data_IF_087519882181
#
_entry.id   IF_087519882181
#
_cell.length_a   1.000
_cell.length_b   1.000
_cell.length_c   1.000
_cell.angle_alpha   90.00
_cell.angle_beta   90.00
_cell.angle_gamma   90.00
#
_symmetry.space_group_name_H-M   'P 1'
#
loop_
_entity.id
_entity.type
_entity.pdbx_description
1 polymer ?
#
# COMPACT_ATOMS: atom_id res chain seq x y z
N UNK A 1 -10.80 -6.38 3.09
CA UNK A 1 -11.69 -5.88 3.37
C UNK A 1 -11.09 -5.25 4.71
N UNK A 2 -11.13 -6.21 6.14
CA UNK A 2 -11.43 -6.86 7.24
C UNK A 2 -9.78 -6.13 7.51
N UNK A 3 -8.75 -6.47 6.75
CA UNK A 3 -6.83 -5.92 7.29
C UNK A 3 -6.57 -4.38 6.61
N UNK A 4 -7.62 -3.75 5.86
CA UNK A 4 -7.47 -2.49 4.92
C UNK A 4 -7.97 -1.00 6.26
N UNK A 5 -9.20 -1.78 6.49
CA UNK A 5 -10.07 -1.25 8.33
C UNK A 5 -9.48 -1.18 9.12
N UNK A 6 -8.76 -2.46 9.90
CA UNK A 6 -7.67 -2.45 11.00
C UNK A 6 -7.05 -1.24 10.83
N UNK A 7 -6.06 -1.14 9.42
CA UNK A 7 -4.88 0.09 9.24
C UNK A 7 -5.04 1.47 9.76
N UNK A 8 -6.69 1.75 9.07
CA UNK A 8 -7.47 2.84 9.30
C UNK A 8 -7.89 2.99 10.65
N UNK A 9 -8.63 1.85 11.98
CA UNK A 9 -8.19 2.38 13.15
C UNK A 9 -7.09 2.77 13.76
N UNK A 10 -6.02 1.37 13.50
CA UNK A 10 -5.14 1.76 13.85
C UNK A 10 -4.34 3.79 13.79
N UNK A 11 -4.47 3.86 12.54
CA UNK A 11 -4.04 5.62 12.19
C UNK A 11 -4.64 6.38 12.93
N UNK A 12 -6.55 6.47 12.96
CA UNK A 12 -6.95 7.25 13.55
C UNK A 12 -7.11 7.41 15.01
N UNK A 13 -6.43 6.30 15.62
CA UNK A 13 -6.13 6.32 17.19
C UNK A 13 -4.44 6.78 17.67
N UNK A 14 -4.05 6.46 16.68
CA UNK A 14 -2.46 6.95 16.15
C UNK A 14 -2.69 8.46 16.39
N UNK A 15 -3.46 9.09 15.43
CA UNK A 15 -3.97 10.24 14.84
C UNK A 15 -4.77 11.48 16.24
N UNK A 16 -5.47 10.76 17.40
CA UNK A 16 -6.04 11.14 18.36
C UNK A 16 -5.22 11.22 19.35
N UNK A 17 -4.19 10.44 19.64
CA UNK A 17 -3.18 9.80 20.75
C UNK A 17 -2.24 11.76 20.65
N UNK A 18 -1.66 12.01 18.76
CA UNK A 18 -1.13 12.42 18.86
C UNK A 18 -1.52 14.11 19.36
N UNK A 19 -2.87 14.30 18.98
CA UNK A 19 -3.87 15.32 19.48
C UNK A 19 -3.87 15.62 20.61
N UNK A 20 -4.33 14.54 21.60
CA UNK A 20 -4.22 14.89 23.02
C UNK A 20 -2.99 15.19 23.45
N UNK A 21 -1.78 14.56 23.41
CA UNK A 21 -0.59 15.17 23.64
C UNK A 21 0.15 16.46 23.25
N UNK A 22 -0.38 16.88 21.99
CA UNK A 22 -0.30 18.20 21.49
C UNK A 22 -1.22 18.99 22.70
N UNK A 23 -2.21 19.27 23.00
CA UNK A 23 -2.77 19.55 23.61
C UNK A 23 -2.24 19.58 24.98
N UNK A 24 -1.63 18.65 25.83
CA UNK A 24 -1.28 18.80 27.04
C UNK A 24 0.00 19.68 26.87
N UNK A 25 0.86 19.50 25.90
CA UNK A 25 2.16 19.81 25.44
C UNK A 25 2.10 21.46 25.84
N UNK A 26 0.62 21.74 24.93
CA UNK A 26 0.42 23.37 24.97
C UNK A 26 0.01 24.08 26.43
N UNK A 27 -0.64 23.34 26.97
CA UNK A 27 -1.05 23.57 28.40
C UNK A 27 0.29 24.00 29.35
N UNK A 28 1.15 22.41 29.07
CA UNK A 28 2.79 22.81 30.00
C UNK A 28 3.17 23.68 29.61
N UNK A 29 3.10 23.95 28.39
CA UNK A 29 4.37 24.92 27.48
C UNK A 29 3.70 26.31 28.35
N UNK A 30 2.18 27.03 28.14
CA UNK A 30 1.91 27.92 28.45
C UNK A 30 2.16 28.33 30.63
N UNK A 31 1.78 26.85 31.24
CA UNK A 31 2.35 27.12 32.45
C UNK A 31 3.70 27.64 32.83
N UNK A 32 4.76 27.02 32.20
CA UNK A 32 5.65 27.14 31.82
C UNK A 32 6.24 28.49 31.85
N UNK A 33 5.85 29.38 30.83
CA UNK A 33 5.39 30.84 30.40
C UNK A 33 5.24 31.38 31.43
N UNK A 34 4.10 31.34 31.82
CA UNK A 34 3.17 31.85 33.63
C UNK A 34 4.12 32.01 34.48
N UNK A 35 4.99 30.57 34.99
CA UNK A 35 5.97 30.75 36.21
C UNK A 35 7.14 31.62 35.48
N UNK A 36 7.68 31.56 34.34
CA UNK A 36 8.95 32.55 33.67
C UNK A 36 8.57 34.00 33.98
N UNK A 37 7.32 34.00 33.57
CA UNK A 37 6.95 35.63 33.54
C UNK A 37 6.89 36.32 34.91
N UNK A 38 6.63 35.22 36.29
CA UNK A 38 6.22 35.95 37.50
C UNK A 38 8.15 35.48 38.14
N UNK A 39 8.75 35.13 37.79
CA UNK A 39 10.17 34.73 38.40
C UNK A 39 10.81 36.53 38.27
N UNK A 40 10.00 37.27 37.35
CA UNK A 40 11.01 38.77 37.00
C UNK A 40 9.90 39.97 38.11
N UNK A 41 9.00 39.24 38.94
CA UNK A 41 8.36 40.46 39.96
C UNK A 41 8.90 39.80 41.55
N UNK A 42 9.16 39.13 41.89
CA UNK A 42 9.56 39.08 43.37
C UNK A 42 10.98 38.19 43.72
N UNK A 43 11.51 38.75 44.89
CA UNK A 43 12.84 38.14 45.40
C UNK A 43 12.56 36.99 46.18
N UNK A 44 11.34 36.45 46.82
CA UNK A 44 11.15 35.73 47.90
C UNK A 44 10.53 34.37 47.26
N UNK A 45 10.23 33.94 46.21
CA UNK A 45 8.96 33.00 45.61
C UNK A 45 9.69 32.00 45.12
N UNK A 46 11.00 32.17 45.08
CA UNK A 46 11.66 31.19 44.20
C UNK A 46 11.39 30.03 44.69
N UNK A 47 11.28 29.36 45.91
CA UNK A 47 11.69 28.29 46.32
C UNK A 47 10.20 27.60 45.96
N UNK A 48 9.29 27.75 45.67
CA UNK A 48 7.95 27.63 45.32
C UNK A 48 7.75 27.22 43.97
N UNK A 49 7.83 28.58 43.24
CA UNK A 49 8.49 28.02 41.58
C UNK A 49 9.54 27.15 41.40
N UNK A 50 10.77 26.92 41.93
CA UNK A 50 11.77 26.07 41.92
C UNK A 50 10.93 24.29 42.00
N UNK A 51 10.19 24.35 42.89
CA UNK A 51 8.99 23.05 42.66
C UNK A 51 7.73 22.91 41.60
N UNK A 52 7.60 23.73 41.32
CA UNK A 52 6.60 23.71 39.95
C UNK A 52 7.48 23.31 38.45
N UNK A 53 8.14 24.66 38.22
CA UNK A 53 9.14 24.52 37.33
C UNK A 53 9.86 22.73 37.13
N UNK A 54 10.06 22.17 38.54
CA UNK A 54 10.50 20.76 38.34
C UNK A 54 9.43 19.30 38.02
N UNK A 55 8.28 19.82 38.69
CA UNK A 55 6.67 19.07 38.54
C UNK A 55 6.24 19.45 37.20
N UNK A 56 6.24 20.02 36.30
CA UNK A 56 6.43 20.65 34.67
C UNK A 56 6.97 19.68 33.87
N UNK A 57 8.65 19.87 34.56
CA UNK A 57 9.79 19.29 33.37
C UNK A 57 9.28 17.48 34.01
N UNK A 58 8.99 17.52 35.07
CA UNK A 58 9.11 16.11 34.53
C UNK A 58 7.89 15.86 33.98
N UNK A 59 6.66 16.23 33.98
CA UNK A 59 5.52 16.04 33.23
C UNK A 59 5.78 16.21 31.33
N UNK A 60 6.51 17.53 31.15
CA UNK A 60 6.87 17.42 29.77
C UNK A 60 8.01 16.55 29.56
N UNK A 61 9.33 15.50 29.95
CA UNK A 61 9.41 14.75 29.88
C UNK A 61 8.44 13.72 29.62
N UNK A 62 7.56 12.86 30.41
CA UNK A 62 6.80 11.84 29.89
C UNK A 62 6.34 12.37 28.83
N UNK A 63 5.73 13.73 28.11
CA UNK A 63 5.15 13.49 27.29
C UNK A 63 5.82 14.12 25.53
N UNK A 64 6.84 13.79 25.93
CA UNK A 64 8.02 13.45 25.04
C UNK A 64 8.18 12.19 24.76
N UNK A 65 8.36 11.30 26.20
CA UNK A 65 8.61 9.51 25.52
C UNK A 65 6.71 9.22 24.89
N UNK A 66 6.24 9.89 25.42
CA UNK A 66 4.68 9.43 24.56
C UNK A 66 4.64 9.30 23.44
N UNK A 67 5.03 10.71 22.80
CA UNK A 67 5.51 11.21 21.35
C UNK A 67 6.30 10.29 20.98
N UNK A 68 7.58 9.83 21.44
CA UNK A 68 8.17 8.87 20.66
C UNK A 68 7.97 7.31 20.87
N UNK A 69 6.52 7.36 21.53
CA UNK A 69 6.11 5.49 21.35
C UNK A 69 5.10 5.98 19.89
N UNK A 70 4.29 7.12 19.66
CA UNK A 70 3.30 7.51 18.77
C UNK A 70 4.57 7.46 17.32
N UNK A 71 5.43 8.20 17.52
CA UNK A 71 6.26 8.09 16.42
C UNK A 71 6.62 7.02 15.77
N UNK A 72 7.45 5.85 17.06
CA UNK A 72 7.42 4.46 16.41
C UNK A 72 6.58 3.93 16.10
N UNK A 73 5.10 3.69 16.70
CA UNK A 73 4.00 2.45 16.37
C UNK A 73 3.18 3.21 15.11
N UNK A 74 3.98 4.63 14.70
CA UNK A 74 3.75 5.13 13.22
C UNK A 74 4.91 4.82 12.07
N UNK A 75 5.85 4.69 12.80
CA UNK A 75 6.70 4.01 11.30
C UNK A 75 5.89 2.56 11.57
N UNK A 76 6.22 2.00 12.73
CA UNK A 76 5.80 0.67 12.26
C UNK A 76 4.67 0.08 11.57
N UNK A 77 3.29 1.20 12.08
CA UNK A 77 2.17 1.04 11.04
C UNK A 77 2.47 1.36 9.02
N UNK A 78 3.55 2.58 8.87
CA UNK A 78 3.91 2.85 7.65
C UNK A 78 4.98 1.54 7.25
N UNK A 79 5.30 0.99 7.46
CA UNK A 79 6.31 -0.15 7.52
C UNK A 79 5.24 -1.49 7.13
N UNK A 80 4.25 -1.80 8.13
CA UNK A 80 3.35 -2.48 7.62
C UNK A 80 2.18 -2.50 6.52
N UNK A 81 2.13 -1.14 5.92
CA UNK A 81 1.23 -0.77 5.09
C UNK A 81 2.63 -0.70 3.64
N UNK A 82 3.99 -0.17 3.85
CA UNK A 82 4.56 -0.40 2.48
C UNK A 82 5.00 -1.84 1.96
N UNK A 83 5.02 -2.68 3.16
CA UNK A 83 4.64 -4.11 2.97
C UNK A 83 3.58 -4.45 1.77
N UNK A 84 2.43 -4.28 2.30
CA UNK A 84 1.49 -4.43 1.62
C UNK A 84 1.33 -4.20 0.74
N UNK A 85 2.18 -2.32 0.22
CA UNK A 85 1.70 -2.16 -0.67
C UNK A 85 3.02 -2.43 -2.21
N UNK A 86 3.94 -3.42 -1.26
CA UNK A 86 5.09 -4.22 -2.32
C UNK A 86 4.62 -4.96 -2.57
N UNK A 87 3.39 -5.82 -2.36
CA UNK A 87 2.66 -6.91 -2.63
C UNK A 87 2.02 -5.79 -3.77
N UNK A 88 1.56 -4.63 -4.31
CA UNK A 88 1.22 -3.78 -5.36
C UNK A 88 1.22 -4.37 -6.57
N UNK A 89 3.05 -5.53 -7.03
CA UNK A 89 3.40 -5.66 -7.90
C UNK A 89 2.34 -6.56 -8.45
N UNK A 90 1.26 -7.48 -7.73
CA UNK A 90 0.97 -8.24 -8.07
C UNK A 90 -0.70 -8.02 -8.71
N UNK A 91 -0.64 -6.27 -8.31
CA UNK A 91 -1.74 -5.32 -9.08
C UNK A 91 -1.25 -4.81 -10.57
N UNK A 92 -0.10 -5.05 -10.63
CA UNK A 92 0.32 -4.50 -12.00
C UNK A 92 0.57 -5.72 -12.59
N UNK A 93 0.21 -7.20 -12.25
CA UNK A 93 0.05 -8.80 -12.85
C UNK A 93 -1.59 -8.71 -12.79
N UNK A 94 -2.10 -8.20 -12.68
CA UNK A 94 -3.83 -7.94 -12.40
C UNK A 94 -4.35 -6.86 -13.62
N UNK A 95 -3.63 -6.06 -13.68
CA UNK A 95 -3.74 -4.65 -14.72
C UNK A 95 -3.63 -5.28 -16.03
N UNK A 96 -2.22 -6.30 -16.37
CA UNK A 96 -1.75 -7.22 -17.49
C UNK A 96 -3.22 -8.14 -17.92
N UNK A 97 -3.66 -8.61 -16.68
CA UNK A 97 -4.89 -9.66 -16.94
C UNK A 97 -6.30 -9.06 -17.27
N UNK A 98 -6.28 -7.95 -17.26
CA UNK A 98 -7.24 -7.02 -17.87
C UNK A 98 -6.87 -6.16 -18.67
N UNK A 99 -6.29 -5.83 -19.26
CA UNK A 99 -5.92 -5.21 -20.43
C UNK A 99 -5.98 -6.68 -21.37
N UNK A 100 -5.22 -7.72 -21.25
CA UNK A 100 -5.65 -8.69 -22.08
C UNK A 100 -6.99 -9.28 -22.25
N UNK A 101 -7.64 -9.46 -21.64
CA UNK A 101 -9.17 -9.36 -21.14
C UNK A 101 -9.97 -8.75 -22.59
N UNK A 102 -9.88 -6.71 -21.99
CA UNK A 102 -10.08 -5.72 -23.17
C UNK A 102 -9.66 -6.22 -24.14
N UNK A 103 -8.74 -6.43 -24.75
CA UNK A 103 -7.93 -6.56 -26.01
C UNK A 103 -8.73 -7.65 -27.11
N UNK A 104 -9.04 -9.11 -25.68
CA UNK A 104 -9.94 -9.78 -26.32
C UNK A 104 -11.36 -10.05 -27.07
N UNK A 105 -12.00 -8.84 -25.68
CA UNK A 105 -13.02 -8.19 -25.85
C UNK A 105 -13.27 -7.28 -26.73
N UNK A 106 -12.32 -6.06 -27.39
CA UNK A 106 -12.70 -5.74 -28.77
C UNK A 106 -12.20 -6.51 -29.69
N UNK A 107 -11.70 -7.48 -29.35
CA UNK A 107 -11.41 -8.31 -30.98
C UNK A 107 -12.22 -9.48 -31.09
N UNK A 108 -13.20 -9.93 -30.14
CA UNK A 108 -14.33 -10.66 -30.55
C UNK A 108 -15.42 -10.03 -30.39
N UNK A 109 -15.70 -8.55 -30.36
CA UNK A 109 -17.30 -8.04 -30.22
C UNK A 109 -18.42 -8.08 -29.07
N UNK A 110 -19.16 -7.18 -28.94
CA UNK A 110 -20.17 -7.93 -27.66
C UNK A 110 -20.90 -9.19 -28.52
N UNK A 111 -21.49 -9.53 -29.79
CA UNK A 111 -21.80 -10.19 -30.14
C UNK A 111 -20.84 -11.49 -31.31
N UNK A 112 -20.87 -12.29 -31.26
CA UNK A 112 -20.26 -13.02 -31.90
C UNK A 112 -20.57 -13.64 -33.37
N UNK A 113 -19.74 -12.69 -34.08
CA UNK A 113 -20.05 -12.98 -35.68
C UNK A 113 -18.54 -13.99 -36.36
N UNK A 114 -19.19 -14.37 -37.90
CA UNK A 114 -18.34 -15.36 -37.91
C UNK A 114 -16.69 -14.79 -37.50
N UNK A 115 -16.34 -13.78 -38.15
CA UNK A 115 -15.54 -13.02 -37.69
C UNK A 115 -14.60 -13.31 -36.53
N UNK A 116 -15.49 -13.65 -35.53
CA UNK A 116 -15.10 -13.96 -34.23
C UNK A 116 -14.69 -15.52 -33.97
N UNK A 117 -15.08 -16.44 -34.65
CA UNK A 117 -14.84 -17.85 -34.65
C UNK A 117 -13.16 -17.83 -35.39
N UNK A 118 -12.33 -16.94 -36.36
CA UNK A 118 -11.53 -16.81 -37.01
C UNK A 118 -10.49 -16.40 -35.31
N UNK A 119 -10.77 -15.41 -34.71
CA UNK A 119 -10.10 -14.48 -33.49
C UNK A 119 -10.39 -15.91 -32.44
N UNK A 120 -11.22 -16.85 -32.34
CA UNK A 120 -11.16 -17.68 -31.09
C UNK A 120 -10.23 -19.16 -31.77
N UNK A 121 -9.97 -18.83 -32.89
CA UNK A 121 -9.10 -19.98 -33.55
C UNK A 121 -7.97 -19.93 -33.53
N UNK A 122 -7.84 -18.26 -33.22
CA UNK A 122 -6.27 -17.71 -33.16
C UNK A 122 -5.81 -17.25 -31.75
N UNK A 123 -6.66 -17.52 -30.99
CA UNK A 123 -6.50 -17.03 -29.37
C UNK A 123 -6.29 -18.11 -28.91
N UNK A 124 -7.12 -19.92 -29.71
CA UNK A 124 -6.76 -20.55 -28.80
C UNK A 124 -5.53 -21.52 -29.34
N UNK A 125 -5.11 -20.96 -30.87
CA UNK A 125 -3.64 -21.26 -30.71
C UNK A 125 -2.60 -20.55 -30.32
N UNK A 126 -2.85 -19.30 -29.93
CA UNK A 126 -1.69 -18.69 -28.96
C UNK A 126 -1.30 -19.50 -27.37
N UNK A 127 -2.61 -19.39 -26.62
CA UNK A 127 -3.29 -20.07 -25.78
C UNK A 127 -2.33 -21.58 -25.88
N UNK A 128 -2.67 -22.54 -26.67
CA UNK A 128 -2.22 -23.63 -26.55
C UNK A 128 -0.50 -23.94 -26.82
N UNK A 129 0.11 -22.67 -27.51
CA UNK A 129 1.32 -22.27 -27.89
C UNK A 129 2.34 -22.23 -26.75
N UNK A 130 1.84 -21.50 -25.40
CA UNK A 130 2.36 -21.43 -24.31
C UNK A 130 1.93 -22.40 -23.40
N UNK A 131 1.21 -23.85 -23.75
CA UNK A 131 0.81 -24.30 -23.00
C UNK A 131 -0.05 -24.17 -21.79
N UNK A 132 -1.00 -23.27 -21.64
CA UNK A 132 -2.05 -22.83 -20.99
C UNK A 132 -3.10 -23.59 -20.92
N UNK A 133 -3.32 -24.05 -19.89
CA UNK A 133 -4.42 -24.56 -19.38
C UNK A 133 -5.62 -24.05 -19.08
N UNK A 134 -7.07 -24.31 -19.07
CA UNK A 134 -8.33 -23.97 -18.81
C UNK A 134 -8.70 -23.17 -17.74
N UNK A 135 -7.55 -24.67 -16.44
CA UNK A 135 -7.80 -23.90 -14.90
C UNK A 135 -7.21 -22.57 -14.91
N UNK A 136 -5.64 -22.67 -15.09
CA UNK A 136 -4.74 -22.03 -15.63
C UNK A 136 -5.40 -20.30 -15.63
N UNK A 137 -6.32 -20.19 -16.93
CA UNK A 137 -6.72 -18.96 -17.19
C UNK A 137 -7.55 -18.76 -16.48
N UNK A 138 -8.47 -19.93 -15.57
CA UNK A 138 -9.39 -19.56 -15.01
C UNK A 138 -9.14 -18.69 -13.74
N UNK A 139 -8.38 -19.64 -13.17
CA UNK A 139 -7.13 -18.75 -12.17
C UNK A 139 -7.07 -17.20 -12.17
N UNK A 140 -5.92 -16.96 -13.71
CA UNK A 140 -5.90 -15.25 -14.04
C UNK A 140 -7.04 -14.48 -13.67
N UNK A 141 -8.11 -15.35 -14.54
CA UNK A 141 -9.57 -14.69 -14.64
C UNK A 141 -10.38 -13.82 -13.23
N UNK A 142 -10.01 -15.23 -12.23
CA UNK A 142 -10.29 -14.62 -10.83
C UNK A 142 -9.39 -14.07 -10.08
N UNK A 143 -8.15 -13.75 -10.67
CA UNK A 143 -7.65 -12.08 -10.03
C UNK A 143 -8.25 -10.77 -10.60
N UNK A 144 -8.74 -10.62 -11.70
CA UNK A 144 -9.67 -9.48 -12.40
C UNK A 144 -10.26 -8.57 -11.47
N UNK A 145 -10.77 -9.00 -9.97
CA UNK A 145 -11.22 -7.99 -9.06
C UNK A 145 -10.23 -7.33 -8.16
N UNK A 146 -10.35 -5.87 -8.51
CA UNK A 146 -9.67 -5.16 -7.88
C UNK A 146 -8.07 -4.74 -8.89
N UNK A 147 -8.16 -4.48 -10.12
CA UNK A 147 -7.77 -3.63 -10.59
C UNK A 147 -7.08 -2.65 -10.37
N UNK A 148 -5.94 -1.68 -9.77
CA UNK A 148 -5.62 -0.49 -9.44
C UNK A 148 -4.16 0.54 -10.15
N UNK A 149 -5.04 0.76 -11.28
CA UNK A 149 -4.24 1.11 -12.29
C UNK A 149 -3.93 2.81 -11.96
N UNK A 150 -4.00 3.15 -10.64
CA UNK A 150 -3.80 4.75 -10.34
C UNK A 150 -2.60 4.82 -9.35
N UNK A 151 -2.43 3.27 -8.53
CA UNK A 151 -0.87 3.19 -8.05
C UNK A 151 0.06 2.60 -9.34
N UNK A 152 -0.04 2.79 -10.24
CA UNK A 152 0.85 2.24 -11.52
C UNK A 152 1.13 3.26 -12.14
N UNK A 153 2.14 4.57 -11.46
CA UNK A 153 2.49 5.41 -11.88
C UNK A 153 3.45 5.54 -12.84
N UNK A 154 4.82 4.39 -12.30
CA UNK A 154 5.81 4.12 -12.67
C UNK A 154 6.33 2.98 -13.70
N UNK A 155 6.93 3.64 -14.84
CA UNK A 155 7.20 3.04 -16.36
C UNK A 155 7.04 2.14 -16.69
N UNK A 156 6.77 2.40 -18.12
CA UNK A 156 6.14 1.60 -19.27
C UNK A 156 7.01 0.01 -19.26
N UNK A 157 7.00 -1.02 -18.29
CA UNK A 157 8.13 -2.20 -18.52
C UNK A 157 7.68 -2.70 -19.78
N UNK A 158 8.58 -3.09 -20.79
CA UNK A 158 8.60 -4.24 -22.10
C UNK A 158 8.03 -5.36 -21.42
N UNK A 159 7.24 -6.32 -21.99
CA UNK A 159 6.79 -7.64 -21.89
C UNK A 159 8.16 -8.57 -21.41
N UNK A 160 9.24 -8.71 -21.45
CA UNK A 160 10.99 -8.57 -21.05
C UNK A 160 11.35 -8.08 -19.55
N UNK A 161 11.12 -7.34 -19.60
CA UNK A 161 11.15 -6.43 -18.15
C UNK A 161 9.97 -7.26 -16.87
N UNK A 162 8.97 -7.46 -17.40
CA UNK A 162 7.94 -7.88 -16.78
C UNK A 162 7.93 -9.39 -16.35
N UNK A 163 8.40 -10.33 -17.41
CA UNK A 163 8.56 -11.79 -17.23
C UNK A 163 10.29 -11.67 -16.37
N UNK A 164 11.07 -11.02 -16.60
CA UNK A 164 12.60 -10.54 -15.53
C UNK A 164 12.04 -10.58 -14.10
N UNK A 165 10.53 -9.46 -14.12
CA UNK A 165 10.22 -9.49 -12.53
C UNK A 165 9.68 -10.82 -11.90
N UNK A 166 9.00 -11.45 -12.38
CA UNK A 166 8.06 -12.40 -11.75
C UNK A 166 9.29 -13.62 -11.57
N UNK A 167 10.51 -13.59 -12.39
CA UNK A 167 11.51 -14.75 -11.86
C UNK A 167 12.37 -13.85 -10.51
N UNK A 168 12.52 -12.72 -10.49
CA UNK A 168 13.57 -12.03 -9.19
C UNK A 168 12.83 -11.85 -8.28
N UNK A 169 11.50 -11.28 -8.06
CA UNK A 169 10.50 -11.30 -6.99
C UNK A 169 9.29 -11.51 -7.19
N UNK A 170 8.87 -12.68 -6.85
CA UNK A 170 7.30 -13.25 -7.11
C UNK A 170 6.81 -13.67 -5.59
N UNK A 171 5.69 -13.09 -4.49
CA UNK A 171 5.17 -13.44 -3.64
C UNK A 171 5.27 -14.99 -3.38
N UNK A 172 5.74 -15.83 -2.30
CA UNK A 172 5.43 -17.45 -2.04
C UNK A 172 4.35 -17.63 -1.98
N UNK A 173 3.75 -16.63 -1.33
CA UNK A 173 1.92 -17.14 -1.07
C UNK A 173 1.21 -17.18 -2.37
N UNK A 174 1.53 -16.14 -3.19
CA UNK A 174 1.14 -16.81 -4.44
C UNK A 174 1.49 -17.29 -5.50
N UNK A 175 2.80 -18.28 -5.10
CA UNK A 175 3.63 -19.52 -6.31
C UNK A 175 2.60 -19.59 -7.53
N UNK A 176 1.56 -20.14 -7.04
CA UNK A 176 0.61 -21.39 -7.82
C UNK A 176 0.29 -20.24 -9.45
N UNK A 177 0.41 -18.46 -8.90
CA UNK A 177 0.02 -17.89 -10.00
C UNK A 177 1.07 -17.79 -11.03
N UNK A 178 2.53 -17.57 -10.28
CA UNK A 178 3.48 -17.58 -11.01
C UNK A 178 4.15 -18.06 -12.81
N UNK A 179 3.66 -19.30 -12.69
CA UNK A 179 3.87 -20.27 -13.94
C UNK A 179 2.22 -19.55 -14.68
N UNK A 180 1.56 -19.21 -14.40
CA UNK A 180 0.42 -18.71 -15.05
C UNK A 180 0.59 -17.53 -15.97
N UNK A 181 0.71 -16.50 -14.81
CA UNK A 181 1.14 -15.52 -15.41
C UNK A 181 2.56 -15.26 -16.84
N UNK A 182 3.24 -16.14 -16.43
CA UNK A 182 4.63 -16.45 -17.32
C UNK A 182 3.94 -16.73 -18.39
N UNK A 183 3.05 -17.53 -18.67
CA UNK A 183 2.64 -17.96 -19.68
C UNK A 183 1.57 -17.34 -20.48
N UNK A 184 1.29 -15.99 -19.57
CA UNK A 184 0.38 -14.69 -20.29
C UNK A 184 1.22 -14.06 -21.13
N UNK A 185 2.39 -13.81 -20.28
CA UNK A 185 3.12 -12.54 -20.74
C UNK A 185 4.07 -12.76 -22.07
N UNK A 186 4.17 -14.10 -22.03
CA UNK A 186 4.44 -14.91 -23.15
C UNK A 186 3.66 -14.84 -24.43
N UNK A 187 2.18 -15.25 -23.99
CA UNK A 187 0.91 -15.35 -24.88
C UNK A 187 0.98 -14.00 -25.52
N UNK A 188 1.22 -12.97 -24.86
CA UNK A 188 1.07 -11.48 -25.09
C UNK A 188 1.86 -11.49 -26.19
N UNK A 189 2.89 -11.11 -26.25
CA UNK A 189 4.32 -11.26 -26.87
C UNK A 189 3.79 -12.12 -28.24
N UNK A 190 3.00 -13.06 -28.38
CA UNK A 190 2.89 -13.53 -29.51
C UNK A 190 1.48 -13.02 -30.28
N UNK A 191 0.79 -12.77 -29.47
CA UNK A 191 -0.26 -12.58 -30.02
C UNK A 191 -0.36 -10.50 -30.03
N UNK A 192 0.37 -9.76 -29.68
CA UNK A 192 0.94 -8.19 -29.99
C UNK A 192 2.29 -8.45 -31.42
N UNK A 193 2.46 -9.65 -32.29
CA UNK A 193 3.38 -9.38 -33.14
C UNK A 193 1.99 -9.29 -34.31
#
# INVERSE_FOLDING_TARGET
MEIVDNHHNKLHTLESRNLSLNKFLTIKKQILNDIVKDFNKKEGVWLKQKGEVKDVSKHLFHIIEQKDEVLNDTFTLTEEVLNLLGRKEIFHYKDKVTDFNVEVKQRLGQVIRKEDEKFLTELKKVLNSVNMTTNEFELLFRIKRNSNNKFHQDEMKTLNQEINSLEVSFPNDLKDLKAPLKKLLVALKIWYK
#
